data_IF_962776905641
#
_entry.id   IF_962776905641
#
_cell.length_a   1.000
_cell.length_b   1.000
_cell.length_c   1.000
_cell.angle_alpha   90.00
_cell.angle_beta   90.00
_cell.angle_gamma   90.00
#
_symmetry.space_group_name_H-M   'P 1'
#
loop_
_entity.id
_entity.type
_entity.pdbx_description
1 polymer ?
#
# COMPACT_ATOMS: atom_id res chain seq x y z
N UNK A 1 16.58 15.99 8.76
CA UNK A 1 15.12 15.72 8.11
C UNK A 1 15.17 14.80 7.02
N UNK A 2 15.77 14.19 6.12
CA UNK A 2 15.83 13.32 5.24
C UNK A 2 16.16 11.73 5.82
N UNK A 3 16.62 11.80 7.04
CA UNK A 3 17.01 10.11 7.41
C UNK A 3 15.62 10.23 8.22
N UNK A 4 14.77 10.83 9.06
CA UNK A 4 13.31 11.18 9.78
C UNK A 4 12.34 10.53 8.45
N UNK A 5 12.23 11.52 7.64
CA UNK A 5 11.55 11.23 6.35
C UNK A 5 11.55 9.90 6.19
N UNK A 6 12.53 9.24 5.47
CA UNK A 6 12.86 7.58 5.27
C UNK A 6 12.50 6.59 6.09
N UNK A 7 12.79 7.09 7.57
CA UNK A 7 12.02 6.52 8.66
C UNK A 7 10.59 6.13 9.19
N UNK A 8 10.07 7.66 8.74
CA UNK A 8 8.63 7.85 9.02
C UNK A 8 8.06 7.16 7.48
N UNK A 9 8.46 7.07 6.09
CA UNK A 9 7.95 6.19 5.18
C UNK A 9 7.68 4.63 5.39
N UNK A 10 9.03 4.06 6.06
CA UNK A 10 9.36 2.53 6.50
C UNK A 10 8.13 2.44 7.41
N UNK A 11 7.24 3.13 8.14
CA UNK A 11 6.52 3.10 9.15
C UNK A 11 4.89 3.64 9.26
N UNK A 12 4.86 4.28 7.27
CA UNK A 12 3.56 4.42 7.52
C UNK A 12 2.36 4.80 7.70
N UNK A 13 1.72 5.40 8.49
CA UNK A 13 0.51 4.88 9.23
C UNK A 13 0.23 4.10 10.03
N UNK A 14 2.06 3.78 10.96
CA UNK A 14 2.17 2.75 11.44
C UNK A 14 2.28 1.58 11.29
N UNK A 15 2.49 1.15 9.80
CA UNK A 15 2.82 -0.27 8.91
C UNK A 15 1.20 -0.21 8.47
N UNK A 16 -0.05 0.53 8.60
CA UNK A 16 -1.25 0.35 7.63
C UNK A 16 -0.99 0.96 6.40
N UNK A 17 -0.66 1.83 6.15
CA UNK A 17 -0.15 2.73 5.03
C UNK A 17 0.83 2.09 4.03
N UNK A 18 0.48 2.74 2.54
CA UNK A 18 2.08 2.58 1.73
C UNK A 18 1.48 3.67 0.70
N UNK A 19 2.82 3.65 -0.53
CA UNK A 19 2.25 4.53 -1.69
C UNK A 19 2.19 4.39 -2.74
N UNK A 20 1.29 5.01 -3.46
CA UNK A 20 0.22 4.53 -5.07
C UNK A 20 1.81 5.55 -5.80
N UNK A 21 1.90 4.59 -7.45
CA UNK A 21 2.49 5.27 -8.27
C UNK A 21 1.23 5.71 -9.09
N UNK A 22 0.09 6.82 -8.78
CA UNK A 22 -0.73 7.44 -9.62
C UNK A 22 -0.26 8.87 -9.96
N UNK A 23 -0.42 9.16 -11.15
CA UNK A 23 0.16 10.55 -11.78
C UNK A 23 0.16 11.28 -10.45
N UNK A 24 -1.23 11.57 -10.45
CA UNK A 24 -0.86 12.80 -9.07
C UNK A 24 -0.23 12.21 -7.56
N UNK A 25 -0.26 11.10 -7.47
CA UNK A 25 0.66 10.33 -6.19
C UNK A 25 2.27 10.89 -6.20
N UNK A 26 2.49 10.17 -7.82
CA UNK A 26 4.31 10.79 -8.42
C UNK A 26 4.42 12.11 -8.33
N UNK A 27 3.46 13.27 -8.89
CA UNK A 27 3.86 14.50 -8.94
C UNK A 27 3.93 15.05 -7.09
N UNK A 28 2.59 14.55 -6.65
CA UNK A 28 3.17 14.94 -5.12
C UNK A 28 4.17 14.40 -4.22
N UNK A 29 4.78 12.95 -4.53
CA UNK A 29 6.14 13.07 -4.48
C UNK A 29 7.26 13.74 -4.53
N UNK A 30 7.46 14.33 -5.84
CA UNK A 30 7.98 14.93 -6.12
C UNK A 30 8.50 16.01 -5.74
N UNK A 31 6.96 16.97 -5.21
CA UNK A 31 7.12 17.93 -4.49
C UNK A 31 7.71 17.55 -2.90
N UNK A 32 7.31 16.23 -2.55
CA UNK A 32 7.53 16.16 -1.23
C UNK A 32 8.79 15.81 -0.68
N UNK A 33 9.88 15.43 -1.88
CA UNK A 33 11.17 14.76 -1.82
C UNK A 33 12.25 15.08 -2.64
N UNK A 34 11.66 16.43 -3.02
CA UNK A 34 12.79 17.33 -3.72
C UNK A 34 14.34 17.04 -2.67
N UNK A 35 15.26 16.97 -3.73
CA UNK A 35 16.25 16.38 -3.29
C UNK A 35 17.31 17.54 -2.28
N UNK A 36 17.14 18.79 -2.77
CA UNK A 36 17.63 19.72 -1.30
C UNK A 36 16.78 20.01 -0.12
N UNK A 37 17.52 19.47 0.88
CA UNK A 37 17.17 19.82 2.07
C UNK A 37 17.72 21.17 2.83
N UNK A 38 16.53 21.83 3.94
CA UNK A 38 17.19 23.07 4.03
C UNK A 38 18.80 22.72 5.23
N UNK A 39 19.16 23.81 5.05
CA UNK A 39 20.66 23.80 6.26
C UNK A 39 19.96 24.43 7.74
N UNK A 40 18.65 25.28 8.01
CA UNK A 40 18.80 25.22 8.91
C UNK A 40 16.97 25.78 8.85
N UNK A 41 16.39 25.51 10.12
CA UNK A 41 14.82 25.31 10.32
C UNK A 41 13.79 26.36 9.41
N UNK A 42 14.36 27.66 9.39
CA UNK A 42 13.74 28.55 8.35
C UNK A 42 14.03 28.80 7.36
N UNK A 43 14.80 27.61 6.78
CA UNK A 43 15.25 27.85 5.65
C UNK A 43 14.07 27.35 4.70
N UNK A 44 13.55 28.23 2.98
CA UNK A 44 13.25 28.32 2.53
C UNK A 44 13.32 28.50 1.19
N UNK A 45 15.01 28.70 1.09
CA UNK A 45 15.13 29.47 -0.10
C UNK A 45 15.39 28.43 -1.81
N UNK A 46 15.55 27.27 -1.48
CA UNK A 46 15.49 26.08 -2.51
C UNK A 46 14.20 25.71 -2.86
N UNK A 47 13.52 24.88 -1.88
CA UNK A 47 12.08 24.60 -1.30
C UNK A 47 11.56 24.60 -0.08
N UNK A 48 10.30 25.05 -0.45
CA UNK A 48 9.21 25.40 0.70
C UNK A 48 8.58 24.01 1.54
N UNK A 49 9.42 24.16 2.75
CA UNK A 49 9.47 23.59 3.72
C UNK A 49 7.46 22.66 3.85
N UNK A 50 6.83 23.31 3.85
CA UNK A 50 5.10 22.63 4.12
C UNK A 50 5.28 21.94 2.76
N UNK A 51 5.48 22.00 1.83
CA UNK A 51 5.58 20.76 0.39
C UNK A 51 6.19 19.19 0.41
N UNK A 52 6.96 19.37 2.08
CA UNK A 52 7.41 17.97 2.46
C UNK A 52 6.54 17.33 3.34
N UNK A 53 4.70 17.82 3.01
CA UNK A 53 3.99 16.44 3.56
C UNK A 53 2.99 16.35 2.47
N UNK A 54 3.10 16.50 1.57
CA UNK A 54 2.61 16.60 0.08
C UNK A 54 2.60 14.75 -0.14
N UNK A 55 3.71 14.02 0.74
CA UNK A 55 3.73 12.63 0.47
C UNK A 55 1.77 12.27 0.82
N UNK A 56 1.53 13.02 1.82
CA UNK A 56 0.08 12.02 2.36
C UNK A 56 -1.15 12.01 1.47
N UNK A 57 -0.84 13.31 0.34
CA UNK A 57 -1.51 13.00 -0.98
C UNK A 57 -1.45 10.96 -2.11
N UNK A 58 -0.27 10.57 -1.60
CA UNK A 58 0.40 9.71 -2.39
C UNK A 58 -0.25 8.28 -1.20
N UNK A 59 0.06 8.67 -0.46
CA UNK A 59 -0.82 7.34 0.63
C UNK A 59 -1.85 7.11 0.83
N UNK A 60 -1.68 4.90 0.62
CA UNK A 60 -2.87 4.68 0.11
C UNK A 60 -2.90 3.30 1.30
N UNK A 61 -4.29 3.08 2.01
CA UNK A 61 -4.40 1.57 2.75
C UNK A 61 -4.14 0.59 2.01
N UNK A 62 -3.46 -0.63 1.72
CA UNK A 62 -2.82 -1.76 1.29
C UNK A 62 -2.97 -2.82 2.46
N UNK A 63 -3.27 -3.09 3.70
CA UNK A 63 -2.55 -3.78 4.41
C UNK A 63 -3.67 -4.42 4.79
N UNK A 64 -4.13 -5.87 4.10
CA UNK A 64 -4.81 -6.69 5.03
C UNK A 64 -4.98 -7.77 5.75
N UNK A 65 -6.02 -7.16 6.61
CA UNK A 65 -5.78 -8.09 7.65
C UNK A 65 -7.34 -8.87 8.07
N UNK A 66 -6.41 -10.69 8.12
CA UNK A 66 -7.97 -11.04 7.57
C UNK A 66 -8.36 -11.72 9.38
N UNK A 67 -9.59 -11.82 9.71
CA UNK A 67 -10.04 -11.39 10.66
C UNK A 67 -11.08 -13.11 10.70
N UNK A 68 -10.94 -13.64 11.95
CA UNK A 68 -11.56 -14.96 12.06
C UNK A 68 -13.91 -14.76 12.30
N UNK A 69 -14.34 -14.95 11.55
CA UNK A 69 -15.64 -14.69 11.53
C UNK A 69 -16.19 -15.40 13.14
N UNK A 70 -15.72 -16.69 13.84
CA UNK A 70 -16.08 -16.84 14.86
C UNK A 70 -15.47 -16.52 16.35
N UNK A 71 -14.35 -16.22 16.10
CA UNK A 71 -14.22 -15.15 17.29
C UNK A 71 -13.68 -14.07 17.33
N UNK A 72 -13.59 -13.86 16.01
CA UNK A 72 -13.42 -12.35 15.81
C UNK A 72 -11.86 -11.63 15.96
N UNK A 73 -10.71 -12.77 15.83
CA UNK A 73 -9.48 -11.88 16.55
C UNK A 73 -8.93 -12.20 15.12
N UNK A 74 -7.84 -11.18 15.08
CA UNK A 74 -7.02 -11.28 13.75
C UNK A 74 -6.17 -12.60 13.81
N UNK A 75 -6.20 -13.26 12.43
CA UNK A 75 -5.44 -14.80 12.21
C UNK A 75 -4.19 -14.84 11.19
N UNK A 76 -3.99 -15.74 10.99
CA UNK A 76 -2.57 -15.73 9.54
C UNK A 76 -3.40 -16.79 8.86
N UNK A 77 -3.40 -16.17 7.46
CA UNK A 77 -3.88 -16.91 6.68
C UNK A 77 -3.30 -16.46 5.21
N UNK A 78 -3.20 -17.78 4.58
CA UNK A 78 -2.18 -17.93 3.00
C UNK A 78 -3.24 -17.11 2.11
N UNK A 79 -2.56 -16.25 1.17
CA UNK A 79 -3.12 -15.30 0.27
C UNK A 79 -2.28 -15.79 -0.67
N UNK A 80 -2.77 -16.40 -2.13
CA UNK A 80 -2.50 -16.07 -3.24
C UNK A 80 -2.61 -15.21 -4.29
N UNK A 81 -1.46 -14.49 -4.36
CA UNK A 81 -2.31 -12.98 -5.56
C UNK A 81 -1.38 -13.14 -6.73
N UNK A 82 -2.29 -12.90 -7.45
CA UNK A 82 -1.91 -12.75 -9.39
C UNK A 82 -1.67 -11.69 -9.93
N UNK A 83 -0.45 -11.70 -10.34
CA UNK A 83 -0.22 -10.32 -11.54
C UNK A 83 -1.00 -10.25 -12.63
N UNK A 84 -1.76 -9.52 -13.24
CA UNK A 84 -2.04 -9.09 -14.59
C UNK A 84 -0.59 -9.22 -15.76
N UNK A 85 -0.45 -10.30 -16.29
CA UNK A 85 0.57 -10.09 -17.89
C UNK A 85 0.63 -8.66 -18.16
N UNK A 86 1.59 -7.84 -18.56
CA UNK A 86 2.08 -6.61 -19.23
C UNK A 86 3.14 -7.05 -20.57
N UNK A 87 3.68 -5.95 -20.77
CA UNK A 87 4.37 -6.18 -21.92
C UNK A 87 6.15 -6.34 -21.19
N UNK A 88 6.59 -6.25 -19.70
CA UNK A 88 7.70 -6.14 -18.95
C UNK A 88 7.44 -7.14 -18.28
N UNK A 89 6.47 -8.35 -17.84
CA UNK A 89 6.40 -9.53 -17.48
C UNK A 89 5.48 -10.45 -17.76
N UNK A 90 5.20 -11.64 -17.38
CA UNK A 90 4.49 -12.53 -17.71
C UNK A 90 3.38 -12.80 -16.24
N UNK A 91 2.09 -13.16 -16.47
CA UNK A 91 1.78 -13.18 -15.61
C UNK A 91 2.29 -14.46 -14.34
N UNK A 92 2.34 -13.70 -13.21
CA UNK A 92 2.65 -14.49 -12.67
C UNK A 92 1.87 -14.62 -11.15
N UNK A 93 2.30 -15.30 -10.04
CA UNK A 93 1.73 -15.87 -9.11
C UNK A 93 2.39 -16.56 -7.77
N UNK A 94 2.17 -15.19 -6.87
CA UNK A 94 2.79 -15.89 -5.18
C UNK A 94 1.88 -16.06 -4.24
N UNK A 95 2.65 -16.46 -3.50
CA UNK A 95 1.80 -17.10 -2.44
C UNK A 95 2.76 -16.15 -0.75
N UNK A 96 1.52 -15.56 0.10
CA UNK A 96 2.58 -14.57 0.90
C UNK A 96 0.93 -15.10 2.03
N UNK A 97 1.88 -14.92 3.01
CA UNK A 97 0.97 -15.02 4.78
C UNK A 97 0.16 -13.88 5.06
N UNK A 98 -0.54 -13.33 5.35
CA UNK A 98 -1.31 -12.44 5.79
C UNK A 98 -1.27 -12.56 7.29
N UNK A 99 -1.30 -10.80 7.94
CA UNK A 99 -1.38 -9.49 7.31
C UNK A 99 -0.17 -8.79 6.63
N UNK A 100 -0.67 -8.87 5.69
CA UNK A 100 0.53 -8.68 4.45
C UNK A 100 -0.05 -7.05 3.75
N UNK A 101 0.65 -6.63 3.18
CA UNK A 101 0.13 -5.34 2.05
C UNK A 101 -0.27 -6.17 0.43
N UNK A 102 -0.76 -5.47 0.45
CA UNK A 102 -1.04 -6.05 -1.23
C UNK A 102 -0.41 -5.08 -2.12
N UNK A 103 0.17 -5.31 -3.32
CA UNK A 103 0.34 -4.76 -4.54
C UNK A 103 -0.73 -3.63 -4.66
N UNK A 104 -0.44 -3.03 -5.82
CA UNK A 104 -1.42 -1.65 -6.31
C UNK A 104 -2.10 -2.90 -7.05
N UNK A 105 -3.53 -2.62 -6.70
CA UNK A 105 -4.73 -3.30 -7.57
C UNK A 105 -5.11 -3.49 -8.63
N UNK A 106 -4.28 -2.38 -9.31
CA UNK A 106 -4.14 -2.17 -11.00
C UNK A 106 -3.94 -3.31 -11.47
N UNK A 107 -2.75 -3.76 -11.52
CA UNK A 107 -1.49 -4.52 -11.51
C UNK A 107 -1.95 -5.83 -11.42
N UNK A 108 -3.15 -6.28 -10.56
CA UNK A 108 -3.50 -7.85 -9.98
C UNK A 108 -4.10 -8.06 -10.86
N UNK A 109 -4.71 -9.19 -10.95
CA UNK A 109 -5.64 -9.94 -11.58
C UNK A 109 -6.82 -10.52 -10.84
N UNK A 110 -6.33 -11.14 -9.84
CA UNK A 110 -6.80 -12.04 -8.67
C UNK A 110 -6.10 -11.85 -7.47
N UNK A 111 -6.77 -11.53 -6.03
CA UNK A 111 -6.41 -12.05 -5.13
C UNK A 111 -6.99 -13.19 -4.12
N UNK A 112 -6.61 -14.36 -3.86
CA UNK A 112 -7.17 -15.47 -3.29
C UNK A 112 -6.98 -15.87 -2.10
N UNK A 113 -7.98 -16.24 -1.05
CA UNK A 113 -7.78 -16.80 0.32
C UNK A 113 -7.56 -18.69 -0.31
N UNK A 114 -6.22 -19.06 0.22
CA UNK A 114 -5.89 -20.36 0.12
C UNK A 114 -5.48 -20.72 1.41
N UNK A 115 -6.28 -21.35 2.25
CA UNK A 115 -5.49 -22.00 3.04
C UNK A 115 -6.76 -23.35 3.00
N UNK A 116 -6.00 -24.46 4.23
CA UNK A 116 -6.62 -25.29 4.58
C UNK A 116 -7.14 -25.46 5.64
N UNK A 117 -7.32 -24.27 6.63
CA UNK A 117 -7.52 -24.02 7.52
C UNK A 117 -9.68 -22.80 7.33
N UNK A 118 -9.52 -22.28 6.38
CA UNK A 118 -10.89 -21.20 6.00
C UNK A 118 -11.35 -21.68 4.23
N UNK A 119 -12.13 -21.33 4.10
CA UNK A 119 -13.12 -21.70 3.04
C UNK A 119 -12.15 -20.63 2.13
N UNK A 120 -12.17 -21.06 0.76
CA UNK A 120 -10.89 -20.15 -0.34
C UNK A 120 -12.17 -19.01 -0.72
N UNK A 121 -11.49 -18.20 -0.89
CA UNK A 121 -12.10 -17.06 -1.21
C UNK A 121 -11.49 -16.21 -2.73
N UNK A 122 -12.20 -15.93 -3.82
CA UNK A 122 -11.30 -15.13 -4.58
C UNK A 122 -12.03 -13.86 -5.01
N UNK A 123 -11.51 -12.92 -4.79
CA UNK A 123 -11.04 -11.48 -5.71
C UNK A 123 -10.85 -11.12 -6.66
N UNK A 124 -11.53 -10.87 -7.53
CA UNK A 124 -11.01 -10.64 -9.24
C UNK A 124 -11.48 -9.23 -9.59
N UNK A 125 -11.19 -8.65 -10.32
CA UNK A 125 -11.53 -7.15 -10.91
C UNK A 125 -12.44 -6.92 -11.00
N UNK A 126 -13.62 -7.31 -11.11
CA UNK A 126 -14.90 -7.01 -10.86
C UNK A 126 -15.25 -6.32 -9.59
N UNK A 127 -15.04 -7.45 -8.55
CA UNK A 127 -15.08 -7.21 -7.10
C UNK A 127 -13.91 -5.88 -6.37
N UNK A 128 -12.97 -5.41 -7.36
CA UNK A 128 -12.22 -4.79 -6.60
C UNK A 128 -12.79 -3.42 -5.91
N UNK A 129 -14.08 -2.80 -5.97
CA UNK A 129 -14.63 -1.52 -5.05
C UNK A 129 -14.92 -2.26 -4.08
N UNK A 130 -15.15 -3.62 -3.90
CA UNK A 130 -15.56 -4.30 -2.56
C UNK A 130 -14.41 -4.24 -1.80
N UNK A 131 -13.49 -5.17 -2.12
CA UNK A 131 -11.66 -5.01 -1.33
C UNK A 131 -11.19 -3.59 -0.91
N UNK A 132 -11.43 -2.38 -2.18
CA UNK A 132 -10.93 -1.22 -1.66
C UNK A 132 -11.89 -0.79 -0.29
N UNK A 133 -13.09 -0.74 -0.44
CA UNK A 133 -13.60 -0.28 0.78
C UNK A 133 -13.18 -0.78 2.38
N UNK A 134 -13.14 -2.45 1.72
CA UNK A 134 -12.44 -3.32 3.09
C UNK A 134 -11.31 -2.75 3.69
N UNK A 135 -10.64 -2.48 2.88
CA UNK A 135 -8.74 -1.68 3.14
C UNK A 135 -9.14 -0.37 3.66
N UNK A 136 -9.93 0.56 3.27
CA UNK A 136 -10.67 1.64 4.00
C UNK A 136 -10.64 2.04 5.06
N UNK A 137 -11.53 0.68 5.41
CA UNK A 137 -12.69 0.50 6.94
C UNK A 137 -11.71 0.26 7.84
N UNK A 138 -11.31 -1.16 7.25
CA UNK A 138 -10.74 -1.40 8.61
C UNK A 138 -8.85 -1.92 8.93
N UNK A 139 -8.48 -2.32 7.46
CA UNK A 139 -7.50 -3.02 7.36
C UNK A 139 -7.37 -4.29 7.00
#
# INVERSE_FOLDING_TARGET
>A
MALHMAVGLLFLGGGKLTLNTSAFSVASMICAFFPRFPIHSSDNRYHLQAFRHFYTFAVEPRLVVPVDINTRNMVYVNLTVRFKATEQYESSEYTVTAPCHLPELHLLESVSLKDTRYWPIVVKTENWGVLKRALEQKG
#
